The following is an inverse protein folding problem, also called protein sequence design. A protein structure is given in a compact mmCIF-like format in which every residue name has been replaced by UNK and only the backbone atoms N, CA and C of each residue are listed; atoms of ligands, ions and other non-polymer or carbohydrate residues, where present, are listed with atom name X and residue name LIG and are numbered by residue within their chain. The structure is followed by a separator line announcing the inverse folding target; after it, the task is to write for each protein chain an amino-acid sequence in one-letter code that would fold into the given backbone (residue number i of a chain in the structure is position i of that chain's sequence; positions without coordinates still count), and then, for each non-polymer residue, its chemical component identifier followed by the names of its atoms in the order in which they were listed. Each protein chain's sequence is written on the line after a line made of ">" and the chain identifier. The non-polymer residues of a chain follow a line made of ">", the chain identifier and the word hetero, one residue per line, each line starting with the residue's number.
data_IF_916809779786
#
_entry.id   IF_916809779786
#
_cell.length_a   1.000
_cell.length_b   1.000
_cell.length_c   1.000
_cell.angle_alpha   90.00
_cell.angle_beta   90.00
_cell.angle_gamma   90.00
#
_symmetry.space_group_name_H-M   'P 1'
#
loop_
_entity.id
_entity.type
_entity.pdbx_description
1 polymer ?
#
# COMPACT_ATOMS: atom_id res chain seq x y z
N UNK A 1 -5.08 -10.84 -7.13
CA UNK A 1 -6.22 -10.97 -5.77
C UNK A 1 -6.26 -12.48 -5.60
N UNK A 2 -7.26 -13.17 -6.19
CA UNK A 2 -7.93 -14.39 -6.29
C UNK A 2 -7.02 -15.53 -5.92
N UNK A 3 -5.56 -15.24 -7.03
CA UNK A 3 -4.66 -16.53 -6.25
C UNK A 3 -4.14 -16.12 -5.42
N UNK A 4 -4.20 -15.19 -4.68
CA UNK A 4 -3.40 -15.04 -3.29
C UNK A 4 -4.15 -15.24 -2.55
N UNK A 5 -5.19 -15.71 -2.74
CA UNK A 5 -6.16 -16.15 -1.48
C UNK A 5 -6.13 -17.90 -1.49
N UNK A 6 -6.02 -18.19 -2.81
CA UNK A 6 -5.66 -19.70 -3.10
C UNK A 6 -4.23 -20.24 -2.81
N UNK A 7 -3.57 -19.10 -2.49
CA UNK A 7 -1.96 -19.44 -1.69
C UNK A 7 -2.17 -19.61 -0.52
N UNK A 8 -2.69 -18.63 -0.13
CA UNK A 8 -2.90 -18.43 1.48
C UNK A 8 -3.86 -19.36 2.35
N UNK A 9 -4.91 -19.92 1.55
CA UNK A 9 -5.72 -21.09 1.94
C UNK A 9 -4.58 -22.30 2.16
N UNK A 10 -3.86 -22.54 1.56
CA UNK A 10 -3.30 -23.94 1.51
C UNK A 10 -1.48 -23.78 2.41
N UNK A 11 -1.41 -22.52 2.70
CA UNK A 11 0.30 -22.65 3.51
C UNK A 11 0.10 -21.91 4.40
N UNK A 12 -0.65 -20.73 4.77
CA UNK A 12 -0.84 -20.17 5.89
C UNK A 12 -1.18 -20.67 7.36
N UNK A 13 -0.76 -22.11 7.43
CA UNK A 13 -1.25 -22.83 8.63
C UNK A 13 -0.34 -22.37 9.90
N UNK A 14 0.40 -21.02 10.60
CA UNK A 14 0.53 -20.10 11.54
C UNK A 14 0.45 -18.98 11.27
N UNK A 15 1.24 -18.35 12.43
CA UNK A 15 1.61 -17.15 11.91
C UNK A 15 2.08 -16.71 11.12
N UNK A 16 1.93 -15.67 9.68
CA UNK A 16 2.44 -15.84 8.88
C UNK A 16 2.25 -13.94 8.57
N UNK A 17 3.05 -13.45 8.51
CA UNK A 17 3.32 -11.71 7.52
C UNK A 17 3.35 -12.15 6.21
N UNK A 18 2.44 -11.46 5.32
CA UNK A 18 2.33 -11.83 3.97
C UNK A 18 2.57 -10.34 3.15
N UNK A 19 3.73 -10.30 3.04
CA UNK A 19 4.49 -9.16 2.34
C UNK A 19 3.82 -8.97 0.48
N UNK A 20 3.17 -7.94 0.52
CA UNK A 20 2.40 -7.70 -1.25
C UNK A 20 2.97 -6.42 -1.92
N UNK A 21 3.22 -6.33 -3.16
CA UNK A 21 3.70 -5.71 -3.40
C UNK A 21 2.77 -4.61 -4.89
N UNK A 22 2.72 -3.62 -4.86
CA UNK A 22 1.84 -2.93 -5.69
C UNK A 22 1.52 -3.85 -6.86
N UNK A 23 0.11 -3.56 -7.54
CA UNK A 23 -0.63 -4.51 -8.15
C UNK A 23 -0.29 -3.78 -9.96
N UNK A 24 -0.08 -4.84 -10.80
CA UNK A 24 0.04 -4.62 -12.42
C UNK A 24 1.26 -3.87 -12.15
N UNK A 25 1.05 -2.44 -13.66
CA UNK A 25 1.87 -1.67 -13.92
C UNK A 25 1.84 -0.44 -13.08
N UNK A 26 1.20 -0.66 -11.27
CA UNK A 26 0.79 0.93 -10.47
C UNK A 26 2.50 1.53 -10.05
N UNK A 27 2.88 1.17 -9.69
CA UNK A 27 4.48 1.48 -9.54
C UNK A 27 4.95 2.33 -10.65
N UNK A 28 4.88 1.99 -11.88
CA UNK A 28 5.13 2.89 -13.21
C UNK A 28 4.39 3.56 -13.25
N UNK A 29 2.89 3.83 -13.00
CA UNK A 29 2.05 4.92 -13.32
C UNK A 29 2.11 6.07 -12.25
N UNK A 30 2.87 5.60 -11.03
CA UNK A 30 3.09 6.40 -10.18
C UNK A 30 4.14 7.24 -10.19
N UNK A 31 5.61 5.96 -10.75
CA UNK A 31 6.15 7.25 -11.40
C UNK A 31 5.85 8.17 -11.98
N UNK A 32 5.23 8.26 -13.37
CA UNK A 32 4.44 8.93 -14.43
C UNK A 32 3.92 10.21 -13.31
N UNK A 33 3.21 9.75 -12.34
CA UNK A 33 2.44 10.95 -11.52
C UNK A 33 3.87 11.59 -11.01
N UNK A 34 4.63 11.13 -10.20
CA UNK A 34 6.29 11.70 -9.58
C UNK A 34 6.19 12.71 -10.83
N UNK A 35 7.02 12.18 -11.75
CA UNK A 35 7.38 12.91 -12.95
C UNK A 35 6.36 14.36 -13.36
N UNK A 36 5.19 13.93 -13.93
CA UNK A 36 4.15 14.96 -13.79
C UNK A 36 4.18 16.61 -12.79
N UNK A 37 4.35 15.80 -11.89
CA UNK A 37 4.11 16.60 -10.45
C UNK A 37 5.18 17.68 -10.12
N UNK A 38 5.99 16.85 -9.94
CA UNK A 38 7.53 17.66 -9.50
C UNK A 38 8.26 18.33 -11.01
N UNK A 39 8.48 17.58 -12.00
CA UNK A 39 8.91 18.31 -13.64
C UNK A 39 8.43 18.78 -14.03
N UNK A 40 7.06 19.06 -14.03
CA UNK A 40 5.78 19.68 -14.50
C UNK A 40 5.75 19.21 -15.76
N UNK A 41 6.22 18.21 -16.08
CA UNK A 41 6.72 17.11 -17.45
C UNK A 41 5.25 16.74 -17.87
N UNK A 42 3.97 17.35 -17.32
CA UNK A 42 2.47 16.76 -17.96
C UNK A 42 1.37 17.00 -16.99
N UNK A 43 0.51 16.53 -16.88
CA UNK A 43 -0.71 16.69 -16.33
C UNK A 43 -0.70 15.61 -14.82
N UNK A 44 -0.30 15.70 -13.59
CA UNK A 44 0.01 14.89 -12.80
C UNK A 44 -1.92 14.49 -12.28
N UNK A 45 -2.99 15.37 -12.64
CA UNK A 45 -4.32 15.26 -12.44
C UNK A 45 -4.06 13.70 -13.07
N UNK A 46 -4.34 13.51 -14.50
CA UNK A 46 -4.60 12.62 -15.69
C UNK A 46 -4.03 11.56 -15.08
N UNK A 47 -2.98 11.84 -14.60
CA UNK A 47 -1.93 10.79 -14.38
C UNK A 47 -2.89 9.61 -13.31
N UNK A 48 -3.03 10.57 -11.98
CA UNK A 48 -3.76 10.07 -10.35
C UNK A 48 -4.86 9.34 -11.05
N UNK A 49 -5.69 10.04 -12.03
CA UNK A 49 -6.81 9.54 -12.71
C UNK A 49 -6.92 7.83 -12.99
N UNK A 50 -5.63 8.01 -14.01
CA UNK A 50 -5.69 6.72 -14.36
C UNK A 50 -5.13 5.56 -13.52
N UNK A 51 -4.68 5.56 -12.44
CA UNK A 51 -4.47 4.86 -11.38
C UNK A 51 -5.23 4.41 -10.07
N UNK A 52 -6.24 5.64 -10.27
CA UNK A 52 -7.83 5.64 -9.69
C UNK A 52 -8.44 4.53 -10.79
N UNK A 53 -8.87 4.56 -11.94
CA UNK A 53 -10.06 4.04 -12.63
C UNK A 53 -9.27 2.72 -12.77
N UNK A 54 -7.89 2.05 -12.97
CA UNK A 54 -7.44 0.98 -12.48
C UNK A 54 -7.78 0.21 -11.59
N UNK A 55 -7.32 1.12 -10.14
CA UNK A 55 -7.81 0.45 -9.15
C UNK A 55 -9.59 0.00 -8.75
N UNK A 56 -9.99 1.43 -9.36
CA UNK A 56 -11.71 0.68 -9.02
C UNK A 56 -12.65 -0.33 -9.50
N UNK A 57 -11.66 -0.53 -11.37
CA UNK A 57 -11.87 -1.40 -11.92
C UNK A 57 -11.70 -2.57 -11.35
N UNK A 58 -10.53 -3.09 -10.45
CA UNK A 58 -10.31 -4.37 -9.61
C UNK A 58 -11.20 -4.74 -8.48
N UNK A 59 -11.50 -2.91 -7.70
CA UNK A 59 -12.34 -3.22 -6.98
C UNK A 59 -13.97 -3.56 -7.20
N UNK A 60 -14.55 -2.79 -8.16
CA UNK A 60 -15.58 -3.47 -9.10
C UNK A 60 -16.19 -4.92 -9.13
N UNK A 61 -14.58 -5.37 -9.36
CA UNK A 61 -14.74 -6.99 -9.90
C UNK A 61 -14.87 -7.74 -8.79
N UNK A 62 -14.12 -7.46 -7.37
CA UNK A 62 -14.15 -8.03 -6.13
C UNK A 62 -15.52 -7.64 -5.15
N UNK A 63 -15.73 -6.58 -4.99
CA UNK A 63 -16.53 -5.82 -4.14
C UNK A 63 -17.92 -5.33 -5.20
N UNK A 64 -18.77 -6.51 -5.63
CA UNK A 64 -20.42 -6.22 -6.41
C UNK A 64 -20.57 -4.85 -6.21
N UNK A 65 -21.07 -4.74 -4.51
CA UNK A 65 -21.92 -3.14 -3.87
C UNK A 65 -20.83 -2.59 -3.63
N UNK A 66 -21.12 -1.00 -3.96
CA UNK A 66 -20.84 0.02 -3.58
C UNK A 66 -20.36 0.81 -2.57
N UNK A 67 -21.83 0.12 -1.46
CA UNK A 67 -21.77 0.28 -0.01
C UNK A 67 -20.42 -0.19 0.90
N UNK A 68 -19.82 -1.28 0.08
CA UNK A 68 -18.52 -1.86 0.89
C UNK A 68 -17.78 -1.07 0.86
N UNK A 69 -17.03 -1.60 2.86
CA UNK A 69 -16.04 -0.12 3.29
C UNK A 69 -14.93 0.04 2.29
N UNK A 70 -14.10 -0.96 2.03
CA UNK A 70 -13.20 -0.84 0.76
C UNK A 70 -13.10 0.31 0.15
N UNK A 71 -14.72 0.53 -0.46
CA UNK A 71 -14.33 1.89 -1.54
C UNK A 71 -14.06 3.31 -0.94
N UNK A 72 -14.86 3.63 0.36
CA UNK A 72 -13.98 4.39 0.98
C UNK A 72 -12.79 4.62 1.91
N UNK A 73 -12.20 3.58 1.81
CA UNK A 73 -10.74 3.06 2.50
C UNK A 73 -10.33 3.98 1.37
N UNK A 74 -10.14 2.82 0.41
CA UNK A 74 -9.26 3.30 -0.98
C UNK A 74 -9.31 5.12 -1.34
N UNK A 75 -10.64 5.45 -1.42
CA UNK A 75 -10.92 6.80 -2.05
C UNK A 75 -10.34 8.04 -0.66
N UNK A 76 -9.98 7.45 0.42
CA UNK A 76 -8.95 8.34 1.68
C UNK A 76 -7.83 8.07 1.19
N UNK A 77 -7.30 6.48 0.99
CA UNK A 77 -5.85 7.01 0.45
C UNK A 77 -5.68 7.85 -0.88
N UNK A 78 -7.11 7.75 -1.82
CA UNK A 78 -6.19 8.65 -3.57
C UNK A 78 -6.38 9.97 -3.00
N UNK A 79 -7.53 10.60 -1.90
CA UNK A 79 -7.50 11.62 -1.09
C UNK A 79 -5.60 12.06 -0.59
N UNK A 80 -5.45 11.55 -0.08
CA UNK A 80 -3.87 11.35 -0.01
C UNK A 80 -3.08 11.98 -0.91
N UNK A 81 -3.29 11.28 -1.88
CA UNK A 81 -2.10 11.75 -3.11
C UNK A 81 -2.71 12.98 -3.98
N UNK A 82 -3.52 12.91 -4.03
CA UNK A 82 -4.56 14.29 -4.60
C UNK A 82 -3.58 15.79 -3.18
N UNK A 83 -4.08 15.28 -2.29
CA UNK A 83 -3.16 16.62 -1.07
C UNK A 83 -1.48 17.02 -1.78
N UNK A 84 -1.19 15.86 -1.54
CA UNK A 84 0.34 15.71 -2.23
C UNK A 84 0.44 16.41 -3.05
N UNK A 85 -0.06 16.28 -4.53
CA UNK A 85 -0.01 16.94 -6.07
C UNK A 85 -1.04 18.57 -6.16
N UNK A 86 -1.67 18.82 -5.18
CA UNK A 86 -2.14 20.03 -5.61
C UNK A 86 -1.53 21.45 -4.43
N UNK A 87 -0.40 20.62 -4.25
CA UNK A 87 0.53 21.50 -3.12
C UNK A 87 1.80 21.46 -4.47
N UNK A 88 3.01 22.60 -3.70
CA UNK A 88 4.04 22.61 -4.69
C UNK A 88 5.18 21.91 -4.12
N UNK A 89 5.64 21.07 -4.70
CA UNK A 89 6.97 20.07 -4.49
C UNK A 89 7.88 20.82 -3.10
N UNK A 90 7.81 20.26 -2.09
CA UNK A 90 8.81 20.99 -0.74
C UNK A 90 10.03 20.25 -1.02
N UNK A 91 9.81 19.06 -0.98
CA UNK A 91 10.98 18.14 -0.38
C UNK A 91 12.13 18.12 -1.85
N UNK A 92 12.51 16.90 -1.76
CA UNK A 92 13.70 16.34 -2.80
C UNK A 92 13.12 15.77 -3.96
N UNK A 93 13.19 15.42 -4.99
CA UNK A 93 12.26 14.70 -6.41
C UNK A 93 12.47 13.20 -5.94
N UNK A 94 13.74 12.61 -4.65
CA UNK A 94 13.60 11.17 -4.25
C UNK A 94 12.54 10.89 -2.67
N UNK A 95 12.27 11.79 -2.52
CA UNK A 95 11.64 12.28 -1.18
C UNK A 95 10.27 12.42 -1.53
N UNK A 96 9.82 13.13 -2.63
CA UNK A 96 8.71 13.16 -3.50
C UNK A 96 8.01 11.75 -4.05
N UNK A 97 9.17 10.93 -4.57
CA UNK A 97 8.76 9.68 -5.03
C UNK A 97 8.83 8.81 -4.30
N UNK A 98 9.79 8.69 -2.66
CA UNK A 98 8.99 7.45 -2.26
C UNK A 98 7.93 7.70 -1.19
N UNK A 99 7.58 8.96 -1.05
CA UNK A 99 5.94 9.54 -0.41
C UNK A 99 4.63 9.09 -1.65
N UNK A 100 4.92 9.25 -3.10
CA UNK A 100 4.12 9.11 -3.70
C UNK A 100 4.06 7.04 -4.36
N UNK A 101 5.20 6.72 -4.67
CA UNK A 101 5.48 5.54 -4.80
C UNK A 101 4.95 4.48 -4.02
N UNK A 102 5.27 4.97 -2.68
CA UNK A 102 5.15 3.77 -1.78
C UNK A 102 3.47 3.48 -1.79
N UNK A 103 2.77 4.50 -2.34
CA UNK A 103 1.22 4.60 -2.17
C UNK A 103 0.74 3.28 -2.98
N UNK A 104 1.32 2.64 -3.86
CA UNK A 104 1.16 1.95 -4.80
C UNK A 104 0.48 0.22 -4.06
N UNK A 105 1.66 0.37 -2.82
CA UNK A 105 1.57 -1.32 -2.26
C UNK A 105 0.71 -0.58 -1.52
N UNK A 106 0.21 0.36 -0.63
CA UNK A 106 -0.46 0.84 0.26
C UNK A 106 -2.48 0.17 -0.04
N UNK A 107 -2.57 1.01 -1.40
CA UNK A 107 -3.52 0.81 -2.13
C UNK A 107 -3.65 -0.97 -2.77
N UNK A 108 -2.86 -1.58 -2.63
CA UNK A 108 -3.06 -3.41 -3.29
C UNK A 108 -3.00 -3.69 -1.89
N UNK A 109 -2.52 -3.68 -0.76
CA UNK A 109 -2.43 -4.35 0.49
C UNK A 109 -3.96 -4.15 1.08
N UNK A 110 -4.72 -2.75 0.93
CA UNK A 110 -6.00 -2.82 1.37
C UNK A 110 -6.78 -3.64 1.17
N UNK A 111 -6.75 -3.11 -0.27
CA UNK A 111 -7.49 -4.24 -1.59
C UNK A 111 -7.42 -5.31 -1.17
N UNK A 112 -6.05 -6.76 -0.91
CA UNK A 112 -6.22 -7.74 -0.90
C UNK A 112 -6.64 -8.25 0.78
N UNK A 113 -6.31 -7.51 1.67
CA UNK A 113 -6.77 -7.35 2.85
C UNK A 113 -8.49 -7.56 3.14
N UNK A 114 -9.05 -6.50 2.35
CA UNK A 114 -10.35 -6.47 2.69
C UNK A 114 -11.02 -7.99 2.11
N UNK A 115 -10.21 -7.92 0.12
CA UNK A 115 -10.82 -9.32 -0.14
C UNK A 115 -10.87 -10.76 0.42
N UNK A 116 -9.74 -11.14 1.19
CA UNK A 116 -9.60 -11.78 2.25
C UNK A 116 -10.52 -12.35 3.59
N UNK A 117 -10.39 -11.22 3.93
CA UNK A 117 -11.74 -11.04 5.17
C UNK A 117 -13.13 -11.09 4.40
N UNK A 118 -13.77 -10.94 3.51
CA UNK A 118 -14.48 -10.70 2.32
C UNK A 118 -15.05 -12.39 2.42
N UNK A 119 -13.77 -13.10 1.84
CA UNK A 119 -13.96 -14.35 1.42
C UNK A 119 -13.64 -15.21 2.81
N UNK A 120 -13.60 -14.72 3.94
CA UNK A 120 -13.69 -15.53 5.43
C UNK A 120 -12.09 -15.96 5.69
N UNK A 121 -11.09 -15.40 4.80
CA UNK A 121 -9.49 -15.18 5.28
C UNK A 121 -9.24 -14.60 6.53
N UNK A 122 -9.34 -14.48 7.58
CA UNK A 122 -9.14 -13.52 8.50
C UNK A 122 -7.95 -12.88 8.75
N UNK A 123 -7.60 -11.88 8.52
CA UNK A 123 -6.81 -10.90 8.19
C UNK A 123 -6.03 -10.37 8.96
N UNK A 124 -5.21 -9.34 9.37
CA UNK A 124 -5.28 -7.59 10.20
C UNK A 124 -4.02 -6.84 9.10
N UNK A 125 -4.40 -5.94 8.68
CA UNK A 125 -4.08 -4.86 7.48
C UNK A 125 -2.61 -4.28 8.48
N UNK A 126 -1.49 -3.97 7.93
CA UNK A 126 -0.71 -2.97 9.13
C UNK A 126 0.26 -2.68 8.01
N UNK A 127 0.22 -0.99 8.06
CA UNK A 127 1.10 -0.22 7.83
C UNK A 127 2.59 -0.27 8.03
N UNK A 128 3.55 -1.09 6.78
CA UNK A 128 4.75 -0.98 6.90
C UNK A 128 5.40 -0.03 7.65
N UNK A 129 4.95 1.05 7.12
CA UNK A 129 6.20 2.80 7.63
C UNK A 129 5.78 3.01 9.22
N UNK A 130 5.08 2.30 9.93
CA UNK A 130 4.65 2.40 11.30
C UNK A 130 5.82 1.19 11.70
N UNK A 131 6.58 0.36 11.33
CA UNK A 131 7.17 -0.92 11.85
C UNK A 131 8.68 -0.64 11.30
N UNK A 132 8.62 -0.11 9.76
CA UNK A 132 10.36 -0.47 9.72
C UNK A 132 10.37 1.03 9.17
N UNK A 133 11.96 1.36 10.00
CA UNK A 133 12.31 2.83 9.97
C UNK A 133 13.77 2.38 9.40
N UNK A 134 13.89 3.85 8.74
CA UNK A 134 14.87 4.00 7.86
C UNK A 134 15.51 5.41 8.13
N UNK A 135 16.67 5.35 7.52
CA UNK A 135 17.15 7.27 7.73
C UNK A 135 16.64 7.69 6.16
N UNK A 136 17.16 9.44 6.29
CA UNK A 136 16.79 9.86 4.85
C UNK A 136 17.47 9.77 3.86
N UNK A 137 17.63 8.86 3.82
CA UNK A 137 18.53 8.25 2.24
C UNK A 137 17.87 8.11 1.28
N UNK A 138 16.56 8.80 0.70
CA UNK A 138 15.37 8.10 -0.18
C UNK A 138 16.05 7.52 -0.90
N UNK A 139 15.01 6.82 -0.92
CA UNK A 139 14.87 5.28 -2.36
C UNK A 139 15.70 4.53 -2.20
N UNK A 140 17.04 4.61 -0.75
CA UNK A 140 17.82 3.69 -1.14
C UNK A 140 18.04 3.40 0.71
N UNK A 141 17.35 4.06 1.65
CA UNK A 141 17.25 4.08 2.94
C UNK A 141 17.22 3.03 3.49
N UNK A 142 18.06 3.01 4.46
CA UNK A 142 18.99 2.26 5.28
C UNK A 142 17.95 2.12 6.39
N UNK A 143 17.81 0.47 6.66
CA UNK A 143 17.33 0.20 7.74
C UNK A 143 17.47 0.08 9.13
N UNK A 144 17.12 0.90 10.22
CA UNK A 144 17.70 1.37 11.31
C UNK A 144 17.04 -0.34 11.75
N UNK A 145 17.66 -1.35 11.82
CA UNK A 145 17.44 -2.81 12.49
C UNK A 145 17.15 -2.65 13.85
N UNK A 146 17.23 -1.93 14.67
CA UNK A 146 17.14 -2.07 16.15
C UNK A 146 16.04 -1.47 16.51
N UNK A 147 15.84 -0.15 15.84
CA UNK A 147 14.54 0.71 16.32
C UNK A 147 13.38 -0.28 15.69
N UNK A 148 13.29 -0.99 13.94
CA UNK A 148 12.62 -1.88 13.54
C UNK A 148 12.05 -3.56 14.37
N UNK A 149 13.13 -3.67 14.99
CA UNK A 149 12.75 -5.09 15.87
C UNK A 149 12.23 -4.73 16.88
N UNK A 150 12.01 -3.63 17.30
CA UNK A 150 11.48 -3.37 18.88
C UNK A 150 9.81 -2.96 18.11
N UNK A 151 10.03 -2.28 17.09
CA UNK A 151 8.49 -1.95 16.94
C UNK A 151 7.57 -3.15 15.89
N UNK A 152 8.29 -3.73 15.95
CA UNK A 152 7.79 -5.14 15.50
C UNK A 152 7.28 -6.17 16.18
N UNK A 153 8.35 -6.48 17.26
CA UNK A 153 7.56 -6.48 19.07
C UNK A 153 6.44 -5.93 19.30
N UNK A 154 6.66 -5.02 19.79
CA UNK A 154 5.64 -3.83 20.04
C UNK A 154 4.44 -3.85 19.49
N UNK A 155 4.58 -4.07 18.32
CA UNK A 155 3.40 -3.71 17.01
C UNK A 155 2.46 -4.88 16.38
N UNK A 156 3.66 -5.10 15.58
CA UNK A 156 2.95 -6.52 14.82
C UNK A 156 2.62 -7.84 15.28
N UNK A 157 3.82 -8.02 16.83
CA UNK A 157 3.44 -9.28 17.38
C UNK A 157 2.24 -9.71 17.94
N UNK A 158 1.78 -8.66 18.65
CA UNK A 158 0.31 -8.79 19.32
C UNK A 158 -0.69 -8.99 18.69
N UNK A 159 -0.65 -8.83 17.14
CA UNK A 159 -1.79 -8.96 15.84
C UNK A 159 -2.12 -10.03 15.90
N UNK A 160 -1.00 -10.87 16.10
CA UNK A 160 -0.98 -12.49 16.20
C UNK A 160 -2.25 -12.92 17.11
N UNK A 161 -2.71 -12.54 18.27
CA UNK A 161 -3.07 -12.80 19.18
C UNK A 161 -4.51 -12.98 18.83
N UNK A 162 -4.95 -11.81 17.94
CA UNK A 162 -6.57 -12.14 16.59
C UNK A 162 -6.53 -12.14 15.42
N UNK A 163 -5.66 -13.00 15.23
CA UNK A 163 -5.67 -12.84 13.70
C UNK A 163 -4.45 -13.78 13.38
N UNK A 164 -4.17 -15.06 12.75
CA UNK A 164 -3.14 -16.01 12.06
C UNK A 164 -2.26 -15.14 10.78
N UNK A 165 -3.16 -14.44 10.28
CA UNK A 165 -1.75 -13.40 8.97
C UNK A 165 -2.28 -12.22 9.54
N UNK A 166 -0.77 -11.59 8.96
CA UNK A 166 -0.78 -9.97 9.27
C UNK A 166 -0.39 -9.65 7.46
N UNK A 167 -1.53 -8.80 6.87
CA UNK A 167 -1.02 -8.45 5.47
C UNK A 167 -0.52 -6.88 5.67
N UNK A 168 1.32 -6.76 4.76
CA UNK A 168 1.97 -5.56 5.30
C UNK A 168 2.67 -5.35 3.57
N UNK A 169 3.25 -4.45 3.36
CA UNK A 169 4.48 -3.70 2.34
C UNK A 169 5.29 -4.28 1.93
N UNK A 170 6.02 -4.85 1.12
CA UNK A 170 6.78 -4.47 0.32
C UNK A 170 7.65 -3.33 0.12
N UNK A 171 8.86 -2.83 -0.07
CA UNK A 171 9.33 -1.52 -0.52
C UNK A 171 8.94 -0.61 -0.28
N UNK A 172 8.73 -0.17 1.12
CA UNK A 172 8.19 0.99 1.71
C UNK A 172 9.50 0.89 3.11
N UNK A 173 10.11 1.68 3.45
CA UNK A 173 11.05 1.98 4.42
C UNK A 173 11.71 3.35 4.26
#
# INVERSE_FOLDING_TARGET
>A
VKNVAEVLKKHANKHTVVVISAMGKTTNGLENLVNAYFKKTGNAEAELQKIKDYHYQIISELFPLKSHPVYNEIENTFVELNWIIEDEPVGSYNQEYDQIVCMGEIISTKIVSAYLNEIGIKNVWMDARGIIQTDNTYREGKVNYELSESLVKSQLMPLFDNSKIVITQGFIG
#
